data_IF_346729297275
#
_entry.id   IF_346729297275
#
_cell.length_a   1.000
_cell.length_b   1.000
_cell.length_c   1.000
_cell.angle_alpha   90.00
_cell.angle_beta   90.00
_cell.angle_gamma   90.00
#
_symmetry.space_group_name_H-M   'P 1'
#
loop_
_entity.id
_entity.type
_entity.pdbx_description
1 polymer ?
#
# COMPACT_ATOMS: atom_id res chain seq x y z
N UNK A 1 -0.01 15.77 48.90
CA UNK A 1 -0.18 14.73 48.74
C UNK A 1 0.13 14.41 47.06
N UNK A 2 1.11 13.38 46.68
CA UNK A 2 1.25 13.04 45.19
C UNK A 2 -0.17 12.76 44.75
N UNK A 3 -0.72 13.03 43.04
CA UNK A 3 -2.14 12.24 43.13
C UNK A 3 -0.97 10.98 41.94
N UNK A 4 -1.50 9.93 42.35
CA UNK A 4 -1.63 8.68 42.03
C UNK A 4 -1.82 8.43 40.93
N UNK A 5 -1.08 8.68 39.44
CA UNK A 5 -1.26 8.12 38.04
C UNK A 5 -2.68 7.17 37.84
N UNK A 6 -4.22 6.99 37.66
CA UNK A 6 -4.70 5.64 37.61
C UNK A 6 -4.32 4.47 36.95
N UNK A 7 -4.03 3.73 37.43
CA UNK A 7 -2.97 2.72 36.55
C UNK A 7 -3.52 2.11 35.24
N UNK A 8 -3.21 2.13 34.42
CA UNK A 8 -3.66 1.76 32.59
C UNK A 8 -3.26 0.38 32.55
N UNK A 9 -3.90 -0.75 32.57
CA UNK A 9 -3.48 -1.53 31.74
C UNK A 9 -2.63 -1.97 30.46
N UNK A 10 -1.64 -2.34 30.75
CA UNK A 10 -0.43 -2.46 29.13
C UNK A 10 -1.27 -2.55 28.01
N UNK A 11 -2.51 -3.40 28.40
CA UNK A 11 -3.57 -3.82 27.00
C UNK A 11 -4.17 -2.91 26.44
N UNK A 12 -4.65 -1.59 27.24
CA UNK A 12 -5.56 -0.73 26.77
C UNK A 12 -4.75 -0.02 25.66
N UNK A 13 -3.30 0.34 26.68
CA UNK A 13 -2.31 0.93 26.02
C UNK A 13 -1.94 1.02 24.54
N UNK A 14 -1.78 -1.01 24.55
CA UNK A 14 -1.08 -0.77 23.15
C UNK A 14 -2.61 -1.33 22.23
N UNK A 15 -3.55 -1.08 22.53
CA UNK A 15 -4.68 -1.45 21.74
C UNK A 15 -5.31 0.41 21.59
N UNK A 16 -4.97 0.92 21.89
CA UNK A 16 -5.10 2.45 21.99
C UNK A 16 -3.63 2.96 20.72
N UNK A 17 -2.76 2.49 20.74
CA UNK A 17 -1.36 2.68 19.92
C UNK A 17 -1.91 2.23 18.49
N UNK A 18 -2.31 0.88 18.61
CA UNK A 18 -2.87 0.15 17.33
C UNK A 18 -3.51 0.71 16.59
N UNK A 19 -4.52 0.99 17.39
CA UNK A 19 -5.61 1.71 16.37
C UNK A 19 -5.28 3.13 15.78
N UNK A 20 -4.66 4.19 16.52
CA UNK A 20 -4.24 5.50 16.15
C UNK A 20 -3.41 4.94 15.02
N UNK A 21 -2.70 4.29 15.18
CA UNK A 21 -1.48 3.90 13.80
C UNK A 21 -2.10 3.61 12.64
N UNK A 22 -3.27 2.47 12.97
CA UNK A 22 -4.48 2.20 11.72
C UNK A 22 -5.11 3.42 11.04
N UNK A 23 -5.71 3.84 11.47
CA UNK A 23 -6.22 5.40 10.94
C UNK A 23 -5.09 5.90 10.10
N UNK A 24 -4.09 6.49 10.78
CA UNK A 24 -3.22 7.08 10.33
C UNK A 24 -3.07 6.92 9.27
N UNK A 25 -2.07 5.39 9.09
CA UNK A 25 -2.09 4.78 7.89
C UNK A 25 -3.10 4.73 6.73
N UNK A 26 -4.45 4.36 7.32
CA UNK A 26 -5.45 4.73 6.24
C UNK A 26 -5.65 5.64 5.57
N UNK A 27 -5.31 6.75 6.99
CA UNK A 27 -5.60 8.59 5.83
C UNK A 27 -4.69 8.76 4.78
N UNK A 28 -3.46 8.16 5.22
CA UNK A 28 -2.48 8.23 4.59
C UNK A 28 -2.11 7.58 2.91
N UNK A 29 -2.79 6.55 3.20
CA UNK A 29 -2.98 5.53 2.07
C UNK A 29 -4.02 5.52 1.26
N UNK A 30 -5.16 6.03 1.76
CA UNK A 30 -6.57 6.17 1.33
C UNK A 30 -6.14 6.85 0.22
N UNK A 31 -6.16 8.14 0.11
CA UNK A 31 -6.13 9.56 -0.79
C UNK A 31 -5.70 8.99 -2.07
N UNK A 32 -4.46 8.35 -1.56
CA UNK A 32 -3.06 8.19 -2.22
C UNK A 32 -3.57 7.09 -3.85
N UNK A 33 -4.38 6.18 -3.27
CA UNK A 33 -5.13 5.08 -3.53
C UNK A 33 -6.06 5.10 -4.74
N UNK A 34 -7.12 6.20 -3.89
CA UNK A 34 -7.98 6.70 -4.57
C UNK A 34 -7.65 7.81 -5.91
N UNK A 35 -6.40 8.81 -5.87
CA UNK A 35 -5.73 8.93 -7.20
C UNK A 35 -5.48 8.69 -7.71
N UNK A 36 -4.74 7.32 -7.47
CA UNK A 36 -4.24 6.23 -8.61
C UNK A 36 -5.30 5.81 -9.38
N UNK A 37 -6.55 5.02 -8.51
CA UNK A 37 -7.30 4.17 -9.38
C UNK A 37 -7.98 5.42 -10.40
N UNK A 38 -8.11 6.56 -9.84
CA UNK A 38 -9.20 7.11 -10.61
C UNK A 38 -8.45 7.32 -11.99
N UNK A 39 -6.88 8.14 -11.57
CA UNK A 39 -5.93 8.11 -12.99
C UNK A 39 -5.68 6.96 -13.66
N UNK A 40 -6.10 6.08 -13.16
CA UNK A 40 -5.76 5.03 -14.09
C UNK A 40 -7.02 4.81 -15.25
N UNK A 41 -8.08 4.72 -14.48
CA UNK A 41 -9.83 4.99 -14.83
C UNK A 41 -10.00 5.93 -16.32
N UNK A 42 -9.29 6.89 -15.70
CA UNK A 42 -9.31 8.48 -16.75
C UNK A 42 -8.77 7.97 -17.88
N UNK A 43 -7.12 7.63 -17.93
CA UNK A 43 -6.45 7.99 -18.55
C UNK A 43 -5.30 6.72 -18.74
N UNK A 44 -6.00 5.30 -19.32
CA UNK A 44 -5.27 4.26 -19.15
C UNK A 44 -4.28 4.16 -20.01
N UNK A 45 -4.22 5.14 -21.04
CA UNK A 45 -2.96 5.04 -22.00
C UNK A 45 -1.77 5.71 -21.68
N UNK A 46 -2.13 6.71 -20.90
CA UNK A 46 -1.07 7.73 -20.11
C UNK A 46 -0.51 6.53 -19.39
N UNK A 47 -1.12 5.85 -18.51
CA UNK A 47 -0.43 5.04 -17.16
C UNK A 47 0.49 4.14 -17.94
N UNK A 48 -0.33 3.27 -19.17
CA UNK A 48 0.48 2.46 -19.94
C UNK A 48 1.88 2.85 -20.42
N UNK A 49 1.77 4.58 -20.88
CA UNK A 49 2.93 4.87 -21.72
C UNK A 49 4.26 5.01 -20.36
N UNK A 50 3.63 5.24 -18.93
CA UNK A 50 4.69 5.54 -18.14
C UNK A 50 4.96 4.16 -17.67
N UNK A 51 3.92 3.13 -17.68
CA UNK A 51 4.73 1.90 -17.05
C UNK A 51 5.53 1.01 -18.16
N UNK A 52 5.19 1.42 -19.51
CA UNK A 52 6.65 1.23 -20.47
C UNK A 52 7.61 1.81 -20.21
N UNK A 53 7.82 2.84 -20.19
CA UNK A 53 9.16 4.11 -19.81
C UNK A 53 9.59 2.80 -18.32
N UNK A 54 8.91 3.01 -17.13
CA UNK A 54 9.16 2.05 -16.28
C UNK A 54 9.96 1.16 -15.81
N UNK A 55 9.41 0.27 -16.79
CA UNK A 55 9.84 -0.84 -17.37
C UNK A 55 11.37 -1.00 -18.32
N UNK A 56 11.50 -0.38 -19.09
CA UNK A 56 12.64 0.09 -19.57
C UNK A 56 13.85 0.72 -18.77
N UNK A 57 13.89 0.83 -17.71
CA UNK A 57 14.40 1.79 -17.22
C UNK A 57 14.53 0.78 -15.68
N UNK A 58 15.96 0.41 -15.58
CA UNK A 58 16.08 -0.26 -14.43
C UNK A 58 16.35 0.04 -13.79
N UNK A 59 17.02 1.42 -13.33
CA UNK A 59 17.09 2.79 -12.37
C UNK A 59 15.90 2.74 -11.33
N UNK A 60 14.48 2.84 -12.21
CA UNK A 60 13.10 3.14 -11.65
C UNK A 60 12.61 2.15 -11.27
N UNK A 61 13.02 0.62 -11.90
CA UNK A 61 13.19 -0.55 -11.22
C UNK A 61 13.40 -0.54 -10.11
N UNK A 62 14.50 -0.34 -9.45
CA UNK A 62 15.43 -0.33 -8.23
C UNK A 62 14.94 0.56 -7.07
N UNK A 63 13.97 1.80 -7.84
CA UNK A 63 13.87 2.88 -7.07
C UNK A 63 12.37 2.78 -6.10
N UNK A 64 11.49 2.26 -7.48
CA UNK A 64 10.59 1.86 -6.86
C UNK A 64 10.29 0.39 -5.97
N UNK A 65 11.20 -0.40 -6.28
CA UNK A 65 11.66 -1.62 -4.95
C UNK A 65 12.11 -0.48 -3.79
N UNK A 66 13.14 0.02 -3.89
CA UNK A 66 13.45 0.59 -2.44
C UNK A 66 11.99 1.72 -1.74
N UNK A 67 11.10 2.24 -2.63
CA UNK A 67 9.74 3.12 -2.38
C UNK A 67 8.91 2.22 -1.43
N UNK A 68 8.97 0.78 -2.42
CA UNK A 68 7.82 -0.28 -2.02
C UNK A 68 8.21 -0.61 -0.74
N UNK A 69 9.89 -1.59 -0.40
CA UNK A 69 10.60 -2.14 0.43
C UNK A 69 10.00 -0.86 1.82
N UNK A 70 10.71 -0.32 1.90
CA UNK A 70 10.73 0.53 3.06
C UNK A 70 9.15 1.13 3.80
N UNK A 71 9.11 1.67 3.18
CA UNK A 71 7.47 1.71 3.96
C UNK A 71 6.58 0.54 4.17
N UNK A 72 6.51 -0.23 3.21
CA UNK A 72 6.45 -1.75 3.36
C UNK A 72 6.54 -2.57 4.60
N UNK A 73 8.02 -2.48 5.05
CA UNK A 73 8.81 -2.74 6.05
C UNK A 73 8.34 -1.76 6.89
N UNK A 74 8.08 -0.88 6.92
CA UNK A 74 7.58 0.37 8.48
C UNK A 74 6.26 -0.33 8.38
N UNK A 75 5.34 -0.40 8.05
CA UNK A 75 3.61 -0.96 7.90
C UNK A 75 4.11 -1.89 9.09
N UNK A 76 5.01 -3.17 8.57
CA UNK A 76 4.92 -4.64 8.98
C UNK A 76 5.36 -4.63 10.16
N UNK A 77 6.33 -3.83 10.89
CA UNK A 77 6.89 -3.34 12.26
C UNK A 77 6.24 -2.51 12.88
N UNK A 78 5.08 -1.70 12.57
CA UNK A 78 4.49 -1.25 13.21
C UNK A 78 3.33 -1.42 13.43
N UNK A 79 2.33 -2.62 12.25
CA UNK A 79 0.80 -2.63 12.14
C UNK A 79 1.32 -3.46 11.86
N UNK A 80 0.90 -4.76 12.61
CA UNK A 80 1.19 -6.34 12.06
C UNK A 80 -0.12 -7.22 12.59
N UNK A 81 -1.43 -6.75 12.10
CA UNK A 81 -2.83 -6.96 13.03
C UNK A 81 -3.24 -7.91 11.68
N UNK A 82 -3.67 -9.43 11.63
CA UNK A 82 -3.70 -10.23 11.80
C UNK A 82 -5.52 -10.80 12.20
N UNK A 83 -6.29 -9.82 12.28
CA UNK A 83 -7.84 -9.73 12.44
C UNK A 83 -8.76 -9.56 11.34
N UNK A 84 -9.76 -10.25 11.16
CA UNK A 84 -10.75 -10.18 9.77
C UNK A 84 -11.81 -8.72 10.23
N UNK A 85 -10.39 -7.66 9.75
CA UNK A 85 -11.06 -5.99 10.16
C UNK A 85 -10.30 -5.57 9.23
N UNK A 86 -11.47 -4.37 8.53
CA UNK A 86 -10.53 -3.22 7.36
C UNK A 86 -8.69 -3.06 7.61
N UNK A 87 -8.28 -3.22 9.11
CA UNK A 87 -6.56 -2.61 9.40
C UNK A 87 -6.02 -4.16 8.60
N UNK A 88 -6.88 -5.02 8.22
CA UNK A 88 -6.25 -6.62 7.78
C UNK A 88 -5.26 -5.98 6.66
N UNK A 89 -6.31 -4.97 5.47
CA UNK A 89 -5.72 -4.50 4.50
C UNK A 89 -4.10 -4.17 4.26
N UNK A 90 -4.64 -2.72 5.56
CA UNK A 90 -3.28 -2.17 5.67
C UNK A 90 -1.69 -3.48 5.82
N UNK A 91 -2.13 -4.42 6.62
CA UNK A 91 -1.37 -5.53 6.98
C UNK A 91 -0.88 -6.30 5.59
N UNK A 92 -1.44 -6.55 4.63
CA UNK A 92 -1.79 -7.34 3.68
C UNK A 92 -0.66 -6.58 2.89
N UNK A 93 -1.09 -5.01 2.55
CA UNK A 93 -0.49 -3.93 1.62
C UNK A 93 1.42 -4.11 2.43
N UNK A 94 1.15 -3.88 3.40
CA UNK A 94 2.30 -3.64 4.29
C UNK A 94 3.52 -4.86 3.35
N UNK A 95 3.05 -5.89 3.53
CA UNK A 95 3.40 -7.71 3.11
C UNK A 95 3.81 -7.53 1.88
N UNK A 96 2.87 -7.00 0.96
CA UNK A 96 2.67 -7.03 -0.51
C UNK A 96 4.13 -6.07 -1.23
N UNK A 97 3.95 -4.76 -0.20
CA UNK A 97 4.64 -3.75 -0.21
C UNK A 97 6.52 -4.73 -0.04
N UNK A 98 6.52 -5.02 1.12
CA UNK A 98 8.11 -5.99 1.58
C UNK A 98 8.26 -7.06 0.29
N UNK A 99 7.63 -7.87 0.27
CA UNK A 99 7.47 -9.38 -0.91
C UNK A 99 7.93 -8.31 -2.39
N UNK A 100 6.64 -7.94 -3.03
CA UNK A 100 6.71 -6.78 -4.23
C UNK A 100 8.76 -5.86 -4.54
N UNK A 101 8.98 -5.27 -3.25
CA UNK A 101 10.14 -4.43 -2.78
C UNK A 101 11.38 -5.53 -3.16
N UNK A 102 11.33 -6.37 -2.71
CA UNK A 102 12.28 -7.13 -2.50
C UNK A 102 12.40 -8.16 -3.84
N UNK A 103 11.18 -8.53 -4.51
CA UNK A 103 11.42 -8.85 -5.92
C UNK A 103 11.92 -8.09 -7.08
N UNK A 104 11.74 -6.76 -7.01
CA UNK A 104 11.83 -5.62 -7.56
C UNK A 104 13.91 -5.45 -7.58
N UNK A 105 14.36 -5.86 -6.31
CA UNK A 105 15.36 -5.19 -6.41
C UNK A 105 16.02 -6.61 -6.61
N UNK A 106 15.74 -8.40 -6.32
CA UNK A 106 16.71 -9.28 -6.27
C UNK A 106 16.21 -10.10 -7.85
N UNK A 107 15.52 -9.35 -8.70
CA UNK A 107 14.71 -10.11 -9.60
C UNK A 107 14.02 -8.97 -11.22
N UNK A 108 15.15 -7.64 -10.91
CA UNK A 108 14.66 -6.53 -12.05
C UNK A 108 14.64 -6.72 -13.45
N UNK A 109 14.83 -8.42 -13.88
CA UNK A 109 14.60 -9.03 -15.54
C UNK A 109 13.38 -9.24 -15.43
N UNK A 110 12.84 -10.18 -14.45
CA UNK A 110 11.63 -11.26 -14.40
C UNK A 110 10.43 -9.91 -14.39
N UNK A 111 10.51 -8.79 -13.26
CA UNK A 111 9.49 -7.61 -13.33
C UNK A 111 9.39 -6.79 -14.80
N UNK A 112 10.22 -6.93 -15.70
CA UNK A 112 10.53 -6.70 -17.00
C UNK A 112 9.63 -7.62 -17.63
N UNK A 113 9.54 -8.45 -17.60
CA UNK A 113 9.24 -9.64 -18.08
C UNK A 113 7.49 -9.87 -17.96
N UNK A 114 7.40 -10.07 -16.68
CA UNK A 114 5.83 -10.15 -16.24
C UNK A 114 5.59 -8.70 -17.07
N UNK A 115 5.76 -7.84 -16.31
CA UNK A 115 5.34 -6.32 -16.70
C UNK A 115 5.01 -5.86 -18.04
N UNK A 116 5.32 -6.67 -19.05
CA UNK A 116 5.25 -6.83 -20.63
C UNK A 116 4.38 -7.62 -20.43
N UNK A 117 4.46 -8.87 -20.38
CA UNK A 117 3.13 -9.60 -20.79
C UNK A 117 1.86 -8.60 -19.58
N UNK A 118 1.99 -8.41 -19.10
CA UNK A 118 0.75 -7.29 -18.83
C UNK A 118 0.35 -6.30 -19.30
N UNK A 119 0.88 -5.43 -19.42
CA UNK A 119 0.99 -4.34 -20.22
C UNK A 119 0.36 -4.77 -22.54
N UNK A 120 0.83 -6.15 -22.41
CA UNK A 120 0.16 -6.39 -23.89
C UNK A 120 -1.22 -6.30 -24.21
N UNK A 121 -2.36 -6.69 -22.77
CA UNK A 121 -3.40 -6.63 -23.06
C UNK A 121 -3.95 -4.98 -22.59
N UNK A 122 -4.63 -4.52 -22.75
CA UNK A 122 -4.86 -3.03 -22.39
C UNK A 122 -5.86 -3.36 -21.33
N UNK A 123 -6.92 -4.23 -21.32
CA UNK A 123 -8.29 -4.18 -20.67
C UNK A 123 -7.59 -5.03 -19.04
N UNK A 124 -6.16 -5.58 -18.80
CA UNK A 124 -5.81 -5.41 -17.41
C UNK A 124 -5.74 -4.21 -17.08
N UNK A 125 -5.36 -3.71 -17.42
CA UNK A 125 -5.18 -1.64 -16.74
C UNK A 125 -6.11 -1.20 -15.66
N UNK A 126 -7.52 -1.36 -16.46
CA UNK A 126 -8.55 -1.28 -16.28
C UNK A 126 -9.17 -1.75 -14.89
N UNK A 127 -8.56 -2.91 -14.44
CA UNK A 127 -9.22 -3.95 -13.09
C UNK A 127 -7.79 -3.65 -12.15
N UNK A 128 -6.62 -3.53 -12.32
CA UNK A 128 -6.10 -2.84 -11.10
C UNK A 128 -6.46 -2.07 -10.70
N UNK A 129 -6.91 -0.62 -11.34
CA UNK A 129 -7.11 0.75 -11.06
C UNK A 129 -8.62 0.67 -10.33
N UNK A 130 -9.57 -0.46 -10.92
CA UNK A 130 -10.89 -0.46 -9.88
C UNK A 130 -10.49 -0.58 -8.52
N UNK A 131 -9.76 -1.87 -8.73
CA UNK A 131 -9.33 -2.49 -7.44
C UNK A 131 -8.35 -1.26 -6.16
N UNK A 132 -7.43 -0.90 -7.08
CA UNK A 132 -7.08 -0.09 -6.56
C UNK A 132 -7.67 1.36 -5.98
N UNK A 133 -8.62 1.55 -6.57
CA UNK A 133 -9.43 3.02 -6.21
C UNK A 133 -10.22 2.22 -5.33
N UNK A 134 -11.20 1.36 -5.26
CA UNK A 134 -12.15 0.43 -4.10
C UNK A 134 -11.34 0.60 -3.36
N UNK A 135 -9.88 -0.04 -3.21
CA UNK A 135 -9.66 -0.20 -1.69
C UNK A 135 -8.72 1.24 -0.96
N UNK A 136 -8.82 2.45 -1.79
CA UNK A 136 -8.46 3.70 -1.72
C UNK A 136 -10.19 4.22 -0.94
N UNK A 137 -10.84 4.09 -1.54
CA UNK A 137 -12.22 4.13 -0.92
C UNK A 137 -12.32 3.79 0.73
N UNK A 138 -12.50 2.40 0.88
CA UNK A 138 -12.42 1.52 1.68
C UNK A 138 -11.55 2.19 3.49
N UNK A 139 -10.38 2.64 2.76
CA UNK A 139 -9.08 2.68 3.58
C UNK A 139 -9.20 4.38 4.07
N UNK A 140 -10.16 4.97 3.08
CA UNK A 140 -10.27 6.83 3.49
C UNK A 140 -11.72 6.75 4.24
N UNK A 141 -12.52 6.10 3.94
CA UNK A 141 -14.00 5.96 4.93
C UNK A 141 -13.57 5.42 6.06
N UNK A 142 -12.62 4.25 6.60
CA UNK A 142 -12.34 3.96 7.69
C UNK A 142 -11.36 4.73 8.53
N UNK A 143 -10.19 5.80 8.06
CA UNK A 143 -9.62 6.80 8.33
C UNK A 143 -9.67 7.93 8.44
N UNK A 144 -11.11 8.34 7.86
CA UNK A 144 -11.85 9.63 8.13
C UNK A 144 -12.96 9.72 8.82
N UNK A 145 -13.83 8.62 8.47
CA UNK A 145 -15.04 8.39 9.11
C UNK A 145 -15.48 7.57 10.37
N UNK A 146 -14.80 6.42 10.17
CA UNK A 146 -14.47 5.48 11.35
C UNK A 146 -13.83 5.43 12.35
#
# INVERSE_FOLDING_TARGET
>A
MPRELPYVPKQLIVKVFTVENSTFLAQLIGPVFIVMGVGMLISPRNYRMTAEEFLRSRALIYIAGLMALVPGLAIVLTHNVWIFDWRLIITVLGWLGVIGGVFRLLFPQQVTAIGSMMLARPEWLRAPGAVVGALGLVLAYFGFVG
#
